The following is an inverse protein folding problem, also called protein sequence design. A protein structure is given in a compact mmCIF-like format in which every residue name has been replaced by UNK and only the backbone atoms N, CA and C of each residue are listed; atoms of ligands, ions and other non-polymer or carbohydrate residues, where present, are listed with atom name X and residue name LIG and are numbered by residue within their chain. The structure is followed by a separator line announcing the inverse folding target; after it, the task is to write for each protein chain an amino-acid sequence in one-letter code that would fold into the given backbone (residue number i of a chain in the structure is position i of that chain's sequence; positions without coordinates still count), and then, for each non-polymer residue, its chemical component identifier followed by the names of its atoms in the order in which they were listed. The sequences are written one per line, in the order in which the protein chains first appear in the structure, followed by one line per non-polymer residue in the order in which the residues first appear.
data_IF_654363877369
#
_entry.id   IF_654363877369
#
_cell.length_a   1.000
_cell.length_b   1.000
_cell.length_c   1.000
_cell.angle_alpha   90.00
_cell.angle_beta   90.00
_cell.angle_gamma   90.00
#
_symmetry.space_group_name_H-M   'P 1'
#
loop_
_entity.id
_entity.type
_entity.pdbx_description
1 polymer ?
#
# COMPACT_ATOMS: atom_id res chain seq x y z
N UNK A 1 -4.27 21.76 15.08
CA UNK A 1 -3.68 22.47 13.46
C UNK A 1 -3.02 23.90 13.36
N UNK A 2 -3.38 24.84 14.42
CA UNK A 2 -2.84 25.59 14.28
C UNK A 2 -1.12 25.96 14.99
N UNK A 3 -1.05 24.99 15.87
CA UNK A 3 0.30 24.55 16.93
C UNK A 3 1.31 24.04 15.88
N UNK A 4 0.54 22.70 15.07
CA UNK A 4 1.58 22.42 13.90
C UNK A 4 1.80 22.94 13.05
N UNK A 5 0.88 24.01 12.17
CA UNK A 5 1.40 24.93 11.04
C UNK A 5 2.25 26.09 11.95
N UNK A 6 2.57 26.51 13.19
CA UNK A 6 2.86 27.56 14.12
C UNK A 6 4.38 26.82 13.53
N UNK A 7 4.44 25.83 14.12
CA UNK A 7 6.10 24.78 14.64
C UNK A 7 6.73 24.16 12.96
N UNK A 8 5.68 24.31 12.14
CA UNK A 8 6.45 23.66 10.84
C UNK A 8 7.22 25.19 10.16
N UNK A 9 6.41 26.14 10.46
CA UNK A 9 6.80 27.81 9.91
C UNK A 9 7.63 28.51 10.68
N UNK A 10 8.39 27.93 11.93
CA UNK A 10 9.30 28.68 12.91
C UNK A 10 10.29 27.87 13.51
N UNK A 11 10.68 26.52 13.20
CA UNK A 11 11.33 25.38 13.83
C UNK A 11 12.70 25.48 12.74
N UNK A 12 13.99 25.57 13.27
CA UNK A 12 14.97 25.17 12.11
C UNK A 12 14.52 24.17 11.21
N UNK A 13 15.15 24.09 9.90
CA UNK A 13 14.58 23.49 9.04
C UNK A 13 15.28 21.69 8.92
N UNK A 14 16.64 21.83 10.01
CA UNK A 14 17.14 20.35 10.02
C UNK A 14 16.15 19.60 11.04
N UNK A 15 15.78 20.07 12.19
CA UNK A 15 14.82 19.64 13.01
C UNK A 15 14.04 18.77 12.67
N UNK A 16 13.21 19.98 11.88
CA UNK A 16 11.91 19.30 10.99
C UNK A 16 11.99 18.61 10.48
N UNK A 17 13.42 18.33 9.33
CA UNK A 17 13.76 17.38 8.60
C UNK A 17 13.73 15.81 9.24
N UNK A 18 14.51 15.74 10.35
CA UNK A 18 14.48 14.62 11.05
C UNK A 18 13.30 14.11 11.68
N UNK A 19 12.25 15.17 12.30
CA UNK A 19 11.21 14.98 13.18
C UNK A 19 10.27 14.27 11.87
N UNK A 20 10.54 14.48 10.51
CA UNK A 20 9.58 13.80 9.75
C UNK A 20 10.26 12.33 9.11
N UNK A 21 11.39 12.38 8.81
CA UNK A 21 12.33 11.76 7.60
C UNK A 21 12.33 10.51 8.99
N UNK A 22 13.00 10.23 10.14
CA UNK A 22 12.72 9.49 11.02
C UNK A 22 11.85 8.60 11.16
N UNK A 23 10.67 9.14 11.28
CA UNK A 23 9.48 7.98 11.58
C UNK A 23 8.88 7.12 10.14
N UNK A 24 9.37 8.13 8.88
CA UNK A 24 9.06 7.63 7.77
C UNK A 24 10.21 6.60 7.23
N UNK A 25 11.38 6.79 7.85
CA UNK A 25 12.20 5.67 7.62
C UNK A 25 12.45 4.46 8.89
N UNK A 26 11.88 4.40 9.81
CA UNK A 26 11.68 3.69 10.58
C UNK A 26 10.86 2.54 10.28
N UNK A 27 9.39 3.14 9.88
CA UNK A 27 8.26 2.51 9.40
C UNK A 27 8.90 1.77 8.05
N UNK A 28 9.69 2.33 6.93
CA UNK A 28 10.43 1.50 6.07
C UNK A 28 11.63 0.72 6.33
N UNK A 29 12.02 0.38 7.21
CA UNK A 29 13.11 -0.93 7.87
C UNK A 29 12.16 -1.51 8.24
N UNK A 30 11.16 -1.61 9.49
CA UNK A 30 10.33 -2.53 9.37
C UNK A 30 9.70 -2.93 8.26
N UNK A 31 9.40 -2.50 7.26
CA UNK A 31 8.25 -3.47 6.40
C UNK A 31 9.87 -4.61 5.43
N UNK A 32 11.12 -3.42 5.71
CA UNK A 32 11.90 -4.53 5.02
C UNK A 32 12.05 -5.57 5.98
N UNK A 33 12.53 -5.15 6.89
CA UNK A 33 12.17 -6.36 7.97
C UNK A 33 11.02 -7.61 7.85
N UNK A 34 9.83 -7.29 7.80
CA UNK A 34 8.67 -8.03 7.74
C UNK A 34 9.22 -8.98 6.10
N UNK A 35 9.48 -8.62 5.09
CA UNK A 35 9.95 -9.01 3.72
C UNK A 35 10.86 -9.97 4.13
N UNK A 36 11.85 -9.90 4.65
CA UNK A 36 12.66 -10.76 4.90
C UNK A 36 12.29 -12.24 5.72
N UNK A 37 11.39 -11.58 6.80
CA UNK A 37 11.08 -12.75 7.76
C UNK A 37 10.59 -13.54 7.14
N UNK A 38 9.40 -12.98 6.44
CA UNK A 38 8.39 -13.90 5.42
C UNK A 38 8.95 -14.55 4.48
N UNK A 39 10.25 -14.14 3.86
CA UNK A 39 10.81 -15.29 3.06
C UNK A 39 11.38 -15.94 3.59
N UNK A 40 12.08 -15.85 4.79
CA UNK A 40 12.41 -16.79 5.56
C UNK A 40 11.46 -17.87 5.92
N UNK A 41 10.56 -17.55 6.30
CA UNK A 41 9.29 -18.64 6.90
C UNK A 41 8.90 -19.45 5.50
N UNK A 42 8.31 -18.69 4.41
CA UNK A 42 8.24 -19.03 2.98
C UNK A 42 9.42 -20.28 2.22
N UNK A 43 10.81 -19.93 2.67
CA UNK A 43 12.15 -20.86 2.02
C UNK A 43 12.27 -21.76 3.08
N UNK A 44 11.73 -21.57 4.22
CA UNK A 44 12.54 -22.56 4.99
C UNK A 44 11.69 -23.67 5.12
N UNK A 45 10.32 -23.13 5.43
CA UNK A 45 9.20 -24.07 6.04
C UNK A 45 9.03 -24.56 5.53
N UNK A 46 8.39 -23.97 3.74
CA UNK A 46 7.68 -24.93 2.88
C UNK A 46 8.53 -25.36 1.62
N UNK A 47 9.07 -24.31 0.99
CA UNK A 47 10.43 -24.53 -0.11
C UNK A 47 10.49 -23.54 -0.78
N UNK A 48 11.44 -24.19 -1.90
CA UNK A 48 12.14 -23.36 -2.99
C UNK A 48 10.72 -23.04 -4.33
N UNK A 49 10.15 -24.24 -4.56
CA UNK A 49 9.36 -23.71 -5.31
C UNK A 49 8.05 -22.70 -4.81
N UNK A 50 7.97 -23.24 -3.22
CA UNK A 50 6.87 -21.93 -3.12
C UNK A 50 7.46 -20.36 -2.92
N UNK A 51 8.93 -19.98 -2.76
CA UNK A 51 9.60 -18.93 -3.50
C UNK A 51 9.28 -18.40 -4.72
N UNK A 52 9.46 -19.58 -5.83
CA UNK A 52 9.23 -19.12 -6.81
C UNK A 52 7.97 -18.99 -6.81
N UNK A 53 7.03 -19.51 -6.46
CA UNK A 53 5.61 -18.87 -6.91
C UNK A 53 5.73 -17.95 -6.07
N UNK A 54 5.85 -17.14 -5.65
CA UNK A 54 5.64 -15.58 -4.54
C UNK A 54 6.04 -14.81 -5.46
N UNK A 55 7.46 -14.82 -5.96
CA UNK A 55 8.72 -14.41 -6.85
C UNK A 55 7.56 -13.68 -8.24
N UNK A 56 6.95 -14.34 -8.52
CA UNK A 56 5.83 -14.72 -9.89
C UNK A 56 5.28 -13.80 -9.99
N UNK A 57 4.88 -13.75 -8.95
CA UNK A 57 3.32 -12.99 -8.51
C UNK A 57 3.67 -11.59 -8.10
N UNK A 58 4.78 -11.26 -7.90
CA UNK A 58 5.36 -9.80 -7.51
C UNK A 58 5.26 -8.63 -8.82
N UNK A 59 5.56 -8.80 -9.67
CA UNK A 59 4.56 -7.96 -11.15
C UNK A 59 3.22 -7.17 -10.60
N UNK A 60 2.49 -8.40 -10.10
CA UNK A 60 0.91 -7.78 -9.77
C UNK A 60 0.69 -7.33 -8.40
N UNK A 61 2.05 -7.69 -7.65
CA UNK A 61 1.83 -6.93 -6.34
C UNK A 61 2.34 -5.36 -6.33
N UNK A 62 3.18 -5.52 -7.49
CA UNK A 62 3.48 -4.02 -7.75
C UNK A 62 2.51 -3.34 -8.44
N UNK A 63 2.56 -3.43 -9.64
CA UNK A 63 0.81 -3.07 -10.15
C UNK A 63 -0.05 -2.57 -9.05
N UNK A 64 -0.42 -3.06 -8.25
CA UNK A 64 -1.79 -2.92 -6.93
C UNK A 64 -1.07 -2.10 -6.05
N UNK A 65 0.42 -1.24 -5.66
CA UNK A 65 1.03 -0.52 -5.16
C UNK A 65 1.16 0.43 -6.12
N UNK A 66 1.39 0.43 -7.04
CA UNK A 66 1.57 1.50 -8.00
C UNK A 66 0.20 2.18 -8.21
N UNK A 67 -0.90 1.71 -8.33
CA UNK A 67 -2.22 2.44 -8.21
C UNK A 67 -2.15 3.01 -7.13
N UNK A 68 -1.78 2.40 -6.17
CA UNK A 68 -2.14 3.09 -4.50
C UNK A 68 -1.17 4.44 -4.50
N UNK A 69 0.17 4.11 -5.29
CA UNK A 69 1.01 5.61 -5.10
C UNK A 69 0.36 6.63 -5.88
N UNK A 70 0.01 6.28 -7.53
CA UNK A 70 -0.69 6.62 -8.13
C UNK A 70 -2.22 7.94 -7.51
N UNK A 71 -2.73 7.11 -6.62
CA UNK A 71 -3.55 8.12 -6.09
C UNK A 71 -3.17 8.50 -5.03
N UNK A 72 -2.25 8.14 -4.10
CA UNK A 72 -1.99 8.77 -2.88
C UNK A 72 -1.03 9.61 -3.38
N UNK A 73 0.34 9.99 -3.92
CA UNK A 73 1.18 10.57 -4.01
C UNK A 73 0.42 11.79 -4.66
N UNK A 74 -0.09 11.49 -5.70
CA UNK A 74 -1.00 12.33 -6.82
C UNK A 74 -1.73 13.37 -5.95
N UNK A 75 -2.87 12.95 -4.92
CA UNK A 75 -3.60 13.58 -3.75
C UNK A 75 -3.18 14.48 -2.81
N UNK A 76 -1.97 13.52 -2.27
CA UNK A 76 -0.93 14.45 -0.91
C UNK A 76 0.24 15.45 -1.69
N UNK A 77 -0.03 15.70 -2.46
CA UNK A 77 0.67 16.61 -3.55
C UNK A 77 -0.23 18.17 -3.19
N UNK A 78 -2.06 17.53 -3.72
CA UNK A 78 -2.72 18.55 -3.93
C UNK A 78 -3.16 18.77 -2.04
N UNK A 79 -3.30 18.26 -1.55
CA UNK A 79 -3.83 17.93 -0.15
C UNK A 79 -2.32 19.17 1.04
N UNK A 80 -1.27 18.66 0.80
CA UNK A 80 -0.19 19.24 1.58
C UNK A 80 -0.29 20.87 1.01
N UNK A 81 -0.29 20.86 -0.51
CA UNK A 81 -0.35 22.59 -1.12
C UNK A 81 -1.68 23.44 -0.76
N UNK A 82 -3.10 22.33 -0.25
CA UNK A 82 -4.13 23.10 -0.19
C UNK A 82 -3.81 23.57 1.38
N UNK A 83 -3.51 22.68 2.61
CA UNK A 83 -3.30 23.08 3.55
C UNK A 83 -2.15 24.33 3.97
N UNK A 84 -1.06 24.32 2.96
CA UNK A 84 -0.30 25.29 3.19
C UNK A 84 -1.07 26.44 2.91
N UNK A 85 -1.94 26.67 1.55
CA UNK A 85 -2.85 27.62 1.58
C UNK A 85 -3.80 28.17 2.12
N UNK A 86 -4.36 26.81 3.66
CA UNK A 86 -5.17 27.35 4.49
C UNK A 86 -6.70 26.69 3.94
N UNK A 87 -6.61 26.36 2.73
CA UNK A 87 -7.59 25.61 1.84
C UNK A 87 -7.88 24.12 2.87
N UNK A 88 -8.87 24.03 3.61
CA UNK A 88 -9.17 23.27 4.20
C UNK A 88 -9.82 22.00 3.54
N UNK A 89 -11.19 22.64 2.87
CA UNK A 89 -11.99 22.20 2.25
C UNK A 89 -12.06 21.30 0.78
N UNK A 90 -10.65 22.01 0.08
CA UNK A 90 -10.49 21.44 -1.22
C UNK A 90 -8.98 20.22 -0.94
N UNK A 91 -8.51 20.61 0.49
CA UNK A 91 -7.50 19.36 0.87
C UNK A 91 -8.26 18.65 1.28
N UNK A 92 -9.31 18.61 1.90
CA UNK A 92 -10.84 17.43 2.52
C UNK A 92 -11.61 16.70 0.51
N UNK A 93 -11.85 17.06 -0.07
CA UNK A 93 -12.15 16.85 -1.60
C UNK A 93 -11.34 16.28 -1.91
N UNK A 94 -10.35 16.88 -2.00
CA UNK A 94 -8.94 15.41 -2.98
C UNK A 94 -8.76 14.31 -1.98
N UNK A 95 -8.42 14.20 -0.58
CA UNK A 95 -8.10 12.93 0.10
C UNK A 95 -9.49 11.95 -0.11
N UNK A 96 -10.34 12.22 -0.60
CA UNK A 96 -12.55 11.58 -0.48
C UNK A 96 -12.25 11.25 -2.21
N UNK A 97 -11.60 12.38 -3.04
CA UNK A 97 -11.94 11.77 -4.43
C UNK A 97 -10.45 11.05 -4.71
N UNK A 98 -9.64 10.97 -3.98
CA UNK A 98 -8.61 10.36 -4.04
C UNK A 98 -8.83 8.27 -3.96
N UNK A 99 -9.33 8.07 -2.57
CA UNK A 99 -9.82 7.18 -2.39
C UNK A 99 -11.05 6.57 -3.24
N UNK A 100 -11.81 7.34 -3.91
CA UNK A 100 -12.60 7.21 -4.92
C UNK A 100 -12.64 6.18 -6.04
N UNK A 101 -11.11 7.04 -6.65
CA UNK A 101 -10.46 6.88 -7.59
C UNK A 101 -9.55 5.53 -7.85
N UNK A 102 -8.40 5.36 -6.10
CA UNK A 102 -8.07 4.49 -6.08
C UNK A 102 -9.03 3.13 -6.00
N UNK A 103 -10.21 3.25 -5.29
CA UNK A 103 -11.12 2.06 -5.46
C UNK A 103 -11.50 1.69 -7.10
N UNK A 104 -11.71 2.73 -7.45
CA UNK A 104 -12.30 2.66 -9.26
C UNK A 104 -11.46 1.58 -9.67
N UNK A 105 -9.72 2.43 -9.89
CA UNK A 105 -9.01 1.79 -10.49
C UNK A 105 -8.62 0.32 -9.78
N UNK A 106 -9.02 0.33 -8.54
CA UNK A 106 -8.16 -1.22 -8.41
C UNK A 106 -9.42 -2.29 -8.87
N UNK A 107 -10.45 -1.99 -8.79
CA UNK A 107 -11.54 -2.74 -9.38
C UNK A 107 -11.66 -3.34 -10.39
N UNK A 108 -11.06 -2.10 -11.64
CA UNK A 108 -10.23 -2.42 -13.20
C UNK A 108 -9.90 -3.11 -13.38
N UNK A 109 -8.25 -3.56 -12.51
CA UNK A 109 -7.41 -3.73 -12.73
C UNK A 109 -7.75 -5.15 -12.29
N UNK A 110 -8.44 -5.60 -10.69
CA UNK A 110 -8.02 -6.70 -10.36
C UNK A 110 -9.19 -7.78 -10.76
N UNK A 111 -10.35 -6.88 -11.32
CA UNK A 111 -11.28 -8.02 -12.10
C UNK A 111 -10.38 -8.76 -13.38
N UNK A 112 -9.82 -8.32 -14.16
CA UNK A 112 -9.13 -8.84 -15.33
C UNK A 112 -7.95 -10.07 -14.41
N UNK A 113 -7.29 -9.41 -13.81
CA UNK A 113 -6.51 -10.66 -12.78
C UNK A 113 -7.30 -11.62 -12.23
N UNK A 114 -8.14 -11.84 -11.97
CA UNK A 114 -9.15 -13.07 -11.59
C UNK A 114 -9.93 -13.55 -12.36
N UNK A 115 -10.02 -13.02 -13.54
CA UNK A 115 -10.70 -13.64 -14.82
C UNK A 115 -9.92 -14.76 -15.50
N UNK A 116 -8.45 -13.81 -15.91
CA UNK A 116 -7.10 -14.71 -16.34
C UNK A 116 -6.14 -14.91 -16.16
N UNK A 117 -6.43 -15.13 -14.16
CA UNK A 117 -5.34 -15.53 -13.45
C UNK A 117 -4.48 -16.46 -14.05
N UNK A 118 -4.64 -17.98 -14.13
CA UNK A 118 -4.26 -18.59 -15.09
C UNK A 118 -2.91 -18.44 -15.99
N UNK A 119 -3.71 -17.33 -16.94
CA UNK A 119 -2.76 -17.00 -18.17
C UNK A 119 -1.93 -16.15 -17.67
N UNK A 120 -2.43 -15.53 -16.86
CA UNK A 120 -1.39 -14.01 -16.17
C UNK A 120 -0.42 -14.85 -15.85
N UNK A 121 -0.36 -15.68 -14.51
CA UNK A 121 0.96 -16.81 -14.10
C UNK A 121 1.91 -17.26 -15.36
N UNK A 122 0.85 -18.00 -16.27
CA UNK A 122 2.02 -18.76 -17.41
C UNK A 122 2.65 -17.66 -18.10
N UNK A 123 1.94 -16.23 -18.75
CA UNK A 123 2.34 -15.69 -19.22
C UNK A 123 3.71 -14.75 -18.28
N UNK A 124 3.62 -14.63 -17.04
CA UNK A 124 4.86 -14.22 -15.97
C UNK A 124 5.90 -15.44 -16.05
N UNK A 125 5.69 -16.94 -16.14
CA UNK A 125 6.50 -17.44 -16.43
C UNK A 125 6.42 -18.36 -15.55
N UNK A 126 5.28 -19.10 -14.72
CA UNK A 126 5.05 -20.12 -13.77
C UNK A 126 5.41 -21.32 -14.56
N UNK A 127 6.43 -22.46 -14.08
CA UNK A 127 6.46 -23.26 -14.88
C UNK A 127 4.71 -24.64 -14.33
N UNK A 128 5.22 -25.45 -14.79
CA UNK A 128 4.25 -26.22 -14.14
C UNK A 128 3.88 -26.84 -12.76
N UNK A 129 5.21 -27.22 -12.16
CA UNK A 129 5.47 -27.43 -10.49
C UNK A 129 5.44 -25.72 -9.52
N UNK A 130 5.71 -24.87 -10.51
CA UNK A 130 5.40 -23.50 -9.60
C UNK A 130 3.93 -23.05 -9.77
N UNK A 131 3.21 -23.40 -10.40
CA UNK A 131 1.69 -22.47 -10.92
C UNK A 131 0.85 -23.22 -9.85
N UNK A 132 0.65 -24.40 -9.14
CA UNK A 132 -0.15 -24.48 -8.03
C UNK A 132 0.27 -23.26 -6.82
N UNK A 133 1.53 -22.99 -6.84
CA UNK A 133 1.48 -22.18 -5.48
C UNK A 133 1.30 -21.30 -5.47
N UNK A 134 1.84 -20.35 -6.93
CA UNK A 134 1.55 -19.03 -7.37
C UNK A 134 0.02 -18.35 -7.41
N UNK A 135 -0.72 -19.79 -7.66
CA UNK A 135 -2.42 -19.57 -8.25
C UNK A 135 -3.18 -19.76 -6.64
N UNK A 136 -2.52 -20.47 -5.64
CA UNK A 136 -3.15 -20.54 -4.26
C UNK A 136 -2.42 -19.38 -3.83
N UNK A 137 -1.52 -18.92 -3.57
CA UNK A 137 -1.31 -17.47 -2.92
C UNK A 137 -2.22 -16.31 -3.91
N UNK A 138 -2.45 -16.18 -5.31
CA UNK A 138 -2.91 -15.05 -5.82
C UNK A 138 -4.61 -15.13 -5.91
N UNK A 139 -4.69 -15.98 -5.42
CA UNK A 139 -6.65 -16.33 -5.13
C UNK A 139 -6.46 -15.77 -4.13
N UNK A 140 -6.11 -16.19 -3.19
CA UNK A 140 -6.32 -14.91 -1.84
C UNK A 140 -6.01 -14.01 -1.75
N UNK A 141 -4.87 -13.87 -2.27
CA UNK A 141 -4.33 -12.31 -2.43
C UNK A 141 -5.35 -11.16 -2.99
N UNK A 142 -5.96 -11.33 -4.22
CA UNK A 142 -6.89 -11.07 -4.65
C UNK A 142 -7.87 -9.95 -3.82
N UNK A 143 -8.60 -10.69 -2.99
CA UNK A 143 -9.16 -10.29 -1.48
C UNK A 143 -8.24 -9.37 -1.11
N UNK A 144 -7.15 -8.98 -0.52
CA UNK A 144 -6.62 -8.50 -0.31
C UNK A 144 -5.83 -7.19 -0.94
N UNK A 145 -6.00 -7.13 -2.06
CA UNK A 145 -5.20 -6.41 -2.94
C UNK A 145 -5.85 -4.89 -2.83
N UNK A 146 -7.24 -4.48 -2.46
CA UNK A 146 -8.01 -3.22 -2.21
C UNK A 146 -7.44 -2.99 -1.10
N UNK A 147 -7.15 -4.08 -0.11
CA UNK A 147 -6.86 -3.47 1.41
C UNK A 147 -5.16 -2.55 1.13
N UNK A 148 -4.64 -3.90 0.21
CA UNK A 148 -3.54 -2.98 0.33
C UNK A 148 -3.12 -1.71 -0.59
N UNK A 149 -3.96 -1.12 -1.73
CA UNK A 149 -3.67 -0.34 -2.35
C UNK A 149 -4.60 0.78 -1.68
N UNK A 150 -5.20 0.54 -0.76
CA UNK A 150 -6.14 1.36 -0.05
C UNK A 150 -4.88 1.57 1.36
N UNK A 151 -4.53 0.71 1.57
CA UNK A 151 -3.08 1.41 2.97
C UNK A 151 -1.80 2.34 1.99
N UNK A 152 -1.71 1.41 1.18
CA UNK A 152 -0.72 2.70 0.32
C UNK A 152 -1.19 3.94 0.08
N UNK A 153 -2.16 4.53 -0.35
CA UNK A 153 -2.72 5.70 -0.51
C UNK A 153 -3.18 6.27 0.47
N UNK A 154 -3.61 5.82 1.43
CA UNK A 154 -4.02 6.24 3.02
C UNK A 154 -2.72 6.69 4.03
N UNK A 155 -1.20 6.08 3.77
CA UNK A 155 -0.51 6.56 4.35
C UNK A 155 -0.13 7.50 3.62
N UNK A 156 0.07 7.60 2.41
CA UNK A 156 0.37 8.96 1.67
C UNK A 156 -0.35 9.96 2.23
N UNK A 157 -1.92 10.05 2.01
CA UNK A 157 -2.53 10.86 2.72
C UNK A 157 -2.25 11.40 4.00
N UNK A 158 -2.26 10.63 4.82
CA UNK A 158 -1.82 10.69 6.72
C UNK A 158 -0.42 11.64 6.25
N UNK A 159 0.68 11.66 5.69
CA UNK A 159 1.91 12.04 5.90
C UNK A 159 1.75 13.30 5.26
N UNK A 160 0.90 13.94 3.80
CA UNK A 160 0.64 14.81 3.36
C UNK A 160 -0.27 15.80 4.90
N UNK A 161 -0.71 15.39 5.48
CA UNK A 161 -1.34 16.33 6.55
C UNK A 161 -0.06 16.41 7.50
N UNK A 162 1.18 16.00 6.98
CA UNK A 162 2.07 16.11 8.40
C UNK A 162 2.25 15.68 9.81
N UNK A 163 1.42 14.19 9.36
CA UNK A 163 1.76 13.12 10.62
C UNK A 163 2.52 11.99 10.18
N UNK A 164 3.94 12.19 9.87
CA UNK A 164 4.52 10.90 9.81
C UNK A 164 4.68 9.92 10.62
N UNK A 165 4.32 10.22 11.58
CA UNK A 165 4.27 8.96 13.05
C UNK A 165 2.97 8.13 13.14
N UNK A 166 1.86 8.74 12.37
CA UNK A 166 0.89 7.98 12.81
C UNK A 166 1.12 7.28 11.17
N UNK A 167 1.36 7.35 10.33
CA UNK A 167 1.90 6.21 8.89
C UNK A 167 3.45 5.53 9.52
N UNK A 168 4.00 5.93 10.34
CA UNK A 168 4.94 4.76 10.61
C UNK A 168 4.09 3.99 11.31
N UNK A 169 3.10 4.00 12.61
CA UNK A 169 2.75 3.22 13.30
C UNK A 169 1.51 2.17 12.53
N UNK A 170 0.97 2.93 11.53
CA UNK A 170 0.52 2.03 10.05
C UNK A 170 1.46 0.59 9.89
N UNK A 171 2.39 0.74 9.47
CA UNK A 171 2.96 0.22 8.79
C UNK A 171 4.03 -1.27 9.80
N UNK A 172 4.15 -0.27 11.22
CA UNK A 172 4.73 -1.13 12.08
C UNK A 172 3.47 -2.43 12.74
N UNK A 173 2.19 -1.62 12.40
CA UNK A 173 1.27 -2.21 12.58
C UNK A 173 0.58 -3.91 11.69
N UNK A 174 1.30 -3.62 10.90
CA UNK A 174 1.33 -4.38 9.82
C UNK A 174 2.01 -5.20 9.30
N UNK A 175 3.28 -4.78 9.67
CA UNK A 175 4.50 -5.65 9.51
C UNK A 175 4.66 -6.31 10.67
N UNK A 176 3.73 -5.74 11.68
CA UNK A 176 4.39 -6.96 12.73
C UNK A 176 3.56 -8.11 13.33
N UNK A 177 1.98 -7.76 12.89
CA UNK A 177 1.00 -8.86 12.64
C UNK A 177 1.06 -9.61 11.79
N UNK A 178 1.70 -9.03 10.63
CA UNK A 178 1.84 -10.22 9.36
C UNK A 178 3.05 -11.26 9.77
N UNK A 179 4.26 -10.85 11.08
CA UNK A 179 5.16 -11.92 11.17
C UNK A 179 4.48 -12.70 12.14
N UNK A 180 3.76 -12.48 12.62
CA UNK A 180 3.01 -13.24 14.06
C UNK A 180 2.08 -14.34 13.53
N UNK A 181 1.03 -13.90 12.37
CA UNK A 181 0.65 -14.64 11.70
C UNK A 181 1.02 -15.20 11.04
N UNK A 182 2.33 -15.18 9.88
CA UNK A 182 2.95 -15.78 9.23
C UNK A 182 3.61 -17.15 10.05
N UNK A 183 4.14 -16.81 11.75
CA UNK A 183 4.73 -18.09 12.02
C UNK A 183 3.41 -18.74 13.01
N UNK A 184 2.00 -18.37 12.80
CA UNK A 184 1.17 -18.97 13.37
C UNK A 184 0.40 -20.07 12.25
N UNK A 185 0.78 -19.45 10.75
CA UNK A 185 -0.30 -19.82 10.20
C UNK A 185 0.89 -21.12 8.86
N UNK A 186 2.42 -20.61 8.70
CA UNK A 186 3.33 -21.57 8.43
C UNK A 186 3.91 -22.59 9.09
N UNK A 187 4.11 -21.89 10.44
CA UNK A 187 5.28 -22.97 11.03
C UNK A 187 4.35 -23.95 12.63
N UNK A 188 3.17 -23.34 12.72
CA UNK A 188 2.05 -24.31 13.81
C UNK A 188 1.23 -24.58 12.89
N UNK A 189 0.57 -24.34 12.06
CA UNK A 189 -0.01 -24.87 11.30
C UNK A 189 -0.18 -25.53 10.14
N UNK A 190 0.47 -24.81 9.54
CA UNK A 190 1.60 -25.82 8.02
C UNK A 190 0.77 -25.29 7.32
N UNK A 191 0.12 -24.53 7.16
CA UNK A 191 -0.96 -24.50 6.21
C UNK A 191 -0.35 -24.13 4.68
N UNK A 192 1.05 -24.16 4.47
CA UNK A 192 1.85 -23.52 3.32
C UNK A 192 1.30 -22.07 2.58
N UNK A 193 1.39 -22.12 1.54
CA UNK A 193 1.48 -21.13 1.10
C UNK A 193 0.09 -20.09 1.24
N UNK A 194 -0.79 -21.29 1.29
CA UNK A 194 -2.20 -20.48 1.15
C UNK A 194 -2.12 -19.60 2.70
N UNK A 195 -1.10 -20.11 3.95
CA UNK A 195 -0.94 -19.42 5.17
C UNK A 195 -0.57 -18.21 5.12
N UNK A 196 1.10 -18.24 3.90
CA UNK A 196 1.24 -16.88 4.06
C UNK A 196 0.19 -15.54 3.60
N UNK A 197 -0.30 -15.94 2.71
CA UNK A 197 -1.44 -15.03 1.80
C UNK A 197 -2.30 -15.19 2.69
N UNK A 198 -2.65 -15.77 3.70
CA UNK A 198 -4.05 -15.28 4.38
C UNK A 198 -3.32 -14.16 5.36
N UNK A 199 -2.36 -14.57 6.29
CA UNK A 199 -1.54 -13.44 7.14
C UNK A 199 -1.42 -12.10 6.33
N UNK A 200 -0.58 -12.39 5.30
CA UNK A 200 -0.64 -11.09 4.71
C UNK A 200 -2.24 -10.12 4.21
N UNK A 201 -2.83 -10.92 3.82
CA UNK A 201 -4.42 -10.06 3.74
C UNK A 201 -4.92 -9.74 4.88
N UNK A 202 -4.73 -10.46 6.09
CA UNK A 202 -5.36 -10.02 7.85
C UNK A 202 -4.47 -8.64 8.01
N UNK A 203 -3.26 -8.94 7.59
CA UNK A 203 -2.37 -7.62 7.96
C UNK A 203 -2.35 -6.26 6.91
N UNK A 204 -3.00 -6.39 5.76
CA UNK A 204 -3.07 -5.17 5.32
C UNK A 204 -4.92 -5.02 5.17
N UNK A 205 -5.58 -5.76 5.73
CA UNK A 205 -6.89 -5.47 6.68
C UNK A 205 -7.01 -4.55 7.57
N UNK A 206 -6.20 -5.04 8.56
CA UNK A 206 -4.97 -4.51 10.02
C UNK A 206 -4.53 -2.47 9.55
N UNK A 207 -4.01 -2.57 8.34
CA UNK A 207 -3.57 -1.22 8.00
C UNK A 207 -4.34 -0.46 7.91
N UNK A 208 -5.06 -1.02 6.96
CA UNK A 208 -6.47 -0.44 6.26
C UNK A 208 -7.24 0.32 7.31
N UNK A 209 -8.03 -0.83 8.65
CA UNK A 209 -8.36 -0.47 9.61
C UNK A 209 -7.76 0.70 10.58
N UNK A 210 -6.74 0.56 10.75
CA UNK A 210 -5.65 1.43 11.67
C UNK A 210 -5.83 2.53 10.55
N UNK A 211 -5.98 2.56 9.37
CA UNK A 211 -5.98 4.48 8.36
C UNK A 211 -7.43 4.53 8.91
N UNK A 212 -8.74 4.21 8.59
CA UNK A 212 -9.81 4.43 8.85
C UNK A 212 -10.16 4.75 10.13
N UNK A 213 -9.60 4.14 10.88
CA UNK A 213 -9.72 4.51 12.55
C UNK A 213 -9.22 5.89 12.51
N UNK A 214 -7.78 6.03 12.46
CA UNK A 214 -6.73 7.41 12.32
C UNK A 214 -7.58 8.48 11.78
N UNK A 215 -8.58 8.11 10.58
CA UNK A 215 -9.29 9.61 10.01
C UNK A 215 -10.63 9.94 10.48
N UNK A 216 -11.05 8.95 11.48
CA UNK A 216 -12.83 9.22 12.56
C UNK A 216 -11.93 9.23 13.71
N UNK A 217 -10.48 9.08 14.15
CA UNK A 217 -10.17 9.76 15.50
C UNK A 217 -10.28 11.20 15.90
N UNK A 218 -10.45 12.15 15.12
CA UNK A 218 -10.21 13.25 14.99
C UNK A 218 -8.65 13.98 14.52
N UNK A 219 -8.08 13.33 14.70
CA UNK A 219 -6.54 13.80 14.65
C UNK A 219 -5.80 14.42 13.53
N UNK A 220 -6.63 13.48 12.53
CA UNK A 220 -6.78 13.72 10.90
C UNK A 220 -7.76 14.99 10.69
N UNK A 221 -7.08 15.57 9.64
CA UNK A 221 -8.09 16.60 8.73
C UNK A 221 -9.22 16.11 7.88
N UNK A 222 -9.36 14.58 7.75
CA UNK A 222 -9.93 14.07 7.09
C UNK A 222 -11.15 13.19 7.96
N UNK A 223 -12.18 13.63 8.37
CA UNK A 223 -13.43 13.80 9.24
C UNK A 223 -13.91 13.02 7.94
N UNK A 224 -14.23 11.69 7.67
CA UNK A 224 -15.12 11.37 7.48
C UNK A 224 -16.73 11.21 7.13
N UNK A 225 -16.78 12.35 6.48
CA UNK A 225 -18.42 12.91 6.15
C UNK A 225 -18.49 12.67 4.74
N UNK A 226 -20.18 11.88 4.01
CA UNK A 226 -20.47 11.46 3.20
C UNK A 226 -20.08 12.69 2.05
N UNK A 227 -19.88 13.77 1.76
CA UNK A 227 -19.76 14.85 1.51
C UNK A 227 -18.32 14.81 1.10
N UNK A 228 -17.19 14.47 1.35
CA UNK A 228 -15.86 14.57 1.17
C UNK A 228 -15.80 13.30 -0.05
N UNK A 229 -16.46 12.26 -0.01
CA UNK A 229 -16.46 11.11 -1.44
C UNK A 229 -17.65 11.94 -2.48
N UNK A 230 -16.62 12.75 -3.25
CA UNK A 230 -16.95 13.52 -4.70
C UNK A 230 -15.90 13.35 -5.83
N UNK A 231 -16.36 12.73 -6.44
CA UNK A 231 -15.57 12.93 -8.03
C UNK A 231 -15.80 14.24 -8.41
N UNK A 232 -14.27 15.32 -8.52
CA UNK A 232 -14.30 16.56 -9.13
C UNK A 232 -12.94 16.16 -9.81
N UNK A 233 -13.86 15.58 -11.48
CA UNK A 233 -13.05 16.05 -12.30
C UNK A 233 -11.56 16.66 -12.48
N UNK A 234 -11.46 18.35 -11.89
CA UNK A 234 -10.34 18.97 -12.10
C UNK A 234 -9.17 18.76 -11.14
N UNK A 235 -9.80 18.02 -9.85
CA UNK A 235 -9.42 17.32 -8.80
C UNK A 235 -8.78 15.97 -9.42
N UNK A 236 -9.87 15.06 -9.54
CA UNK A 236 -9.32 13.50 -10.09
C UNK A 236 -8.16 14.20 -10.98
N UNK A 237 -8.40 15.05 -12.28
CA UNK A 237 -7.53 15.23 -13.31
C UNK A 237 -5.70 15.23 -12.68
N UNK A 238 -5.90 16.28 -11.62
CA UNK A 238 -4.95 16.74 -11.16
C UNK A 238 -4.23 15.65 -9.98
N UNK A 239 -4.63 14.09 -9.53
CA UNK A 239 -4.61 13.71 -8.55
C UNK A 239 -3.73 12.93 -9.56
N UNK A 240 -4.34 12.07 -10.75
CA UNK A 240 -3.82 11.47 -12.02
C UNK A 240 -2.61 11.73 -12.51
N UNK A 241 -2.13 13.21 -12.99
CA UNK A 241 -1.53 13.79 -13.22
C UNK A 241 -0.20 13.90 -12.73
N UNK A 242 -0.17 14.41 -11.30
CA UNK A 242 0.66 13.96 -10.42
C UNK A 242 0.91 12.87 -9.78
N UNK A 243 0.48 11.91 -9.75
CA UNK A 243 0.65 10.49 -9.54
C UNK A 243 1.29 9.66 -10.83
N UNK A 244 1.08 10.13 -11.85
CA UNK A 244 1.43 8.83 -12.82
C UNK A 244 3.02 9.07 -12.71
N UNK A 245 3.70 9.96 -11.88
CA UNK A 245 5.32 9.04 -12.07
C UNK A 245 5.59 8.39 -11.27
N UNK A 246 4.88 8.38 -10.05
CA UNK A 246 4.85 7.17 -9.21
C UNK A 246 4.94 5.87 -9.83
N UNK A 247 3.56 5.86 -10.10
CA UNK A 247 3.19 5.20 -10.68
C UNK A 247 3.85 4.08 -12.07
N UNK A 248 4.51 5.06 -13.03
CA UNK A 248 5.36 4.56 -13.49
C UNK A 248 6.68 3.99 -13.76
N UNK A 249 7.42 4.59 -12.35
CA UNK A 249 8.84 3.84 -11.72
C UNK A 249 8.33 2.68 -11.39
N UNK A 250 6.95 2.47 -10.51
CA UNK A 250 7.21 1.22 -10.33
C UNK A 250 6.82 -0.06 -11.11
N UNK A 251 5.93 0.47 -12.88
CA UNK A 251 5.95 -0.30 -13.68
C UNK A 251 6.72 -0.62 -14.35
N UNK A 252 7.79 0.56 -14.51
CA UNK A 252 8.90 0.87 -15.45
C UNK A 252 10.10 -0.57 -14.45
N UNK A 253 9.76 -0.46 -12.98
CA UNK A 253 10.44 -1.84 -11.84
C UNK A 253 10.14 -2.94 -12.26
N UNK A 254 8.87 -3.17 -12.67
CA UNK A 254 7.63 -4.58 -12.81
C UNK A 254 8.16 -5.10 -13.79
N UNK A 255 8.54 -3.77 -15.06
CA UNK A 255 8.53 -4.57 -16.40
C UNK A 255 10.25 -5.36 -16.28
N UNK A 256 11.42 -4.23 -15.85
CA UNK A 256 12.60 -4.86 -15.46
C UNK A 256 12.85 -6.61 -15.16
N UNK A 257 11.82 -6.53 -14.05
CA UNK A 257 12.04 -7.48 -12.98
C UNK A 257 11.36 -8.77 -13.48
N UNK A 258 10.19 -8.88 -14.83
CA UNK A 258 9.54 -9.71 -15.43
C UNK A 258 10.76 -9.92 -16.37
N UNK A 259 11.93 -9.31 -17.07
CA UNK A 259 12.71 -9.62 -17.79
C UNK A 259 13.73 -10.51 -17.40
N UNK A 260 14.03 -10.11 -16.23
CA UNK A 260 14.93 -10.79 -15.39
C UNK A 260 14.69 -12.03 -14.85
N UNK A 261 13.56 -12.15 -14.87
CA UNK A 261 13.35 -13.52 -14.45
C UNK A 261 12.67 -14.79 -15.76
N UNK A 262 12.19 -14.28 -16.20
CA UNK A 262 12.52 -14.75 -17.63
C UNK A 262 14.00 -15.73 -18.29
#
# INVERSE_FOLDING_TARGET
MEKQKKQILSENLRVLLFKFSIPTVTGMLIIALYNFVDAIFVGNVIGPNAIAGLTIILPVIILIVAIGLLTGVGAASIVSRSLGKGDKEKAIIAGGDSIILNTILNIIIITPIYLFSDRILKFLGASSEVLPYAKDYLEIMLFGFIFLSFAVNGTNLIRAEGKPRASMYEMIIGSILNIILDYIFIVVFRWGVQGAAIATVISHIASSVYILVFFMSGKSIFHIKFNMFKINKSISRGILSLGVPSFLMEIIGSVAFILFIR
#
